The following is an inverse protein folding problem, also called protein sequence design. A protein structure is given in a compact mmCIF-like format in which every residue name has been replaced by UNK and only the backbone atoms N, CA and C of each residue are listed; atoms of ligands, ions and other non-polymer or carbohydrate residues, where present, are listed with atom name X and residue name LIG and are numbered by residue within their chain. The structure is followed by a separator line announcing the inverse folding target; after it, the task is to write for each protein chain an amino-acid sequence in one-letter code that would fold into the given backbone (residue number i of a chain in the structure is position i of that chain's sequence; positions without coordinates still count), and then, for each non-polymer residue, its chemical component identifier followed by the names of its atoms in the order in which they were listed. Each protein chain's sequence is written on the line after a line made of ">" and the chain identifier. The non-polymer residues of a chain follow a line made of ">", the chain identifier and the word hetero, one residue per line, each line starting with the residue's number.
data_IF_667753831618
#
_entry.id   IF_667753831618
#
_cell.length_a   1.000
_cell.length_b   1.000
_cell.length_c   1.000
_cell.angle_alpha   90.00
_cell.angle_beta   90.00
_cell.angle_gamma   90.00
#
_symmetry.space_group_name_H-M   'P 1'
#
loop_
_entity.id
_entity.type
_entity.pdbx_description
1 polymer ?
#
# COMPACT_ATOMS: atom_id res chain seq x y z
N UNK A 1 73.08 102.54 -29.66
CA UNK A 1 73.36 102.12 -28.08
C UNK A 1 72.26 103.06 -27.09
N UNK A 2 71.90 102.90 -25.90
CA UNK A 2 71.55 101.19 -25.87
C UNK A 2 70.42 100.83 -25.71
N UNK A 3 70.34 99.67 -26.03
CA UNK A 3 70.11 97.56 -24.86
C UNK A 3 69.18 98.28 -24.25
N UNK A 4 68.08 96.71 -25.22
CA UNK A 4 67.43 95.98 -24.32
C UNK A 4 67.15 96.45 -22.95
N UNK A 5 65.63 96.00 -22.33
CA UNK A 5 65.26 95.15 -21.88
C UNK A 5 63.59 94.49 -22.11
N UNK A 6 63.38 93.27 -22.09
CA UNK A 6 62.25 93.04 -22.31
C UNK A 6 61.52 92.62 -20.84
N UNK A 7 60.29 93.07 -21.13
CA UNK A 7 59.09 91.96 -20.08
C UNK A 7 58.08 92.12 -20.77
N UNK A 8 57.60 91.31 -21.26
CA UNK A 8 56.23 90.19 -21.75
C UNK A 8 56.12 89.63 -19.90
N UNK A 9 54.56 90.25 -19.74
CA UNK A 9 53.85 88.79 -18.93
C UNK A 9 52.47 88.65 -19.21
N UNK A 10 52.33 87.58 -19.41
CA UNK A 10 50.82 86.67 -19.02
C UNK A 10 50.00 87.34 -19.58
N UNK A 11 49.45 86.39 -20.98
CA UNK A 11 48.19 86.65 -20.93
C UNK A 11 47.65 84.75 -20.61
N UNK A 12 47.26 84.96 -18.92
CA UNK A 12 46.26 83.53 -18.63
C UNK A 12 45.52 82.71 -19.26
N UNK A 13 46.15 82.15 -19.92
CA UNK A 13 45.24 81.51 -20.89
C UNK A 13 44.75 80.35 -20.46
N UNK A 14 43.17 80.31 -19.58
CA UNK A 14 42.69 79.60 -18.54
C UNK A 14 42.82 78.03 -19.10
N UNK A 15 43.01 77.13 -17.88
CA UNK A 15 43.59 75.90 -18.04
C UNK A 15 42.88 75.02 -18.97
N UNK A 16 43.84 74.49 -19.95
CA UNK A 16 43.36 72.81 -20.49
C UNK A 16 41.96 72.15 -19.66
N UNK A 17 40.80 72.09 -19.96
CA UNK A 17 40.30 70.65 -20.16
C UNK A 17 41.05 69.77 -20.20
N UNK A 18 41.38 69.11 -18.53
CA UNK A 18 41.82 67.61 -18.74
C UNK A 18 40.88 66.66 -19.24
N UNK A 19 41.26 66.48 -20.74
CA UNK A 19 40.18 65.36 -21.40
C UNK A 19 40.31 64.50 -20.51
N UNK A 20 39.05 63.97 -19.74
CA UNK A 20 38.81 62.30 -19.36
C UNK A 20 39.00 61.72 -19.90
N UNK A 21 40.01 60.18 -19.64
CA UNK A 21 40.22 59.53 -20.23
C UNK A 21 39.38 58.32 -21.08
N UNK A 22 38.04 58.79 -22.03
CA UNK A 22 37.27 58.37 -22.75
C UNK A 22 37.92 56.94 -23.51
N UNK A 23 37.00 56.58 -22.98
CA UNK A 23 37.22 54.53 -23.44
C UNK A 23 38.37 53.81 -22.52
N UNK A 24 38.23 53.30 -21.29
CA UNK A 24 39.11 52.11 -20.74
C UNK A 24 38.32 51.13 -21.47
N UNK A 25 38.83 50.12 -22.18
CA UNK A 25 38.77 48.82 -23.18
C UNK A 25 37.62 48.03 -22.00
N UNK A 26 36.25 47.85 -22.12
CA UNK A 26 35.27 47.36 -21.28
C UNK A 26 35.50 45.47 -21.54
N UNK A 27 36.56 45.10 -22.87
CA UNK A 27 36.88 43.78 -22.63
C UNK A 27 37.42 42.68 -21.59
N UNK A 28 37.94 43.58 -20.68
CA UNK A 28 38.36 43.01 -19.39
C UNK A 28 37.41 42.14 -18.22
N UNK A 29 36.58 43.41 -18.49
CA UNK A 29 35.79 43.13 -17.64
C UNK A 29 34.23 42.35 -18.18
N UNK A 30 34.34 42.36 -19.38
CA UNK A 30 33.34 40.92 -20.24
C UNK A 30 34.01 39.21 -20.08
N UNK A 31 35.13 39.86 -20.36
CA UNK A 31 35.99 38.29 -20.18
C UNK A 31 35.93 37.90 -18.89
N UNK A 32 35.90 38.65 -18.19
CA UNK A 32 35.67 38.15 -16.82
C UNK A 32 34.26 37.74 -16.33
N UNK A 33 33.44 38.67 -16.74
CA UNK A 33 32.23 38.25 -16.87
C UNK A 33 31.38 36.98 -17.00
N UNK A 34 32.31 36.30 -18.67
CA UNK A 34 32.10 35.71 -19.30
C UNK A 34 32.52 34.18 -18.61
N UNK A 35 33.63 34.13 -18.09
CA UNK A 35 34.56 33.31 -16.98
C UNK A 35 33.91 33.18 -15.64
N UNK A 36 33.44 33.84 -15.38
CA UNK A 36 32.38 33.28 -13.96
C UNK A 36 31.20 33.04 -14.64
N UNK A 37 30.56 33.44 -15.48
CA UNK A 37 29.19 32.72 -15.73
C UNK A 37 29.42 31.18 -16.46
N UNK A 38 30.29 31.01 -17.14
CA UNK A 38 31.18 29.98 -17.18
C UNK A 38 31.47 28.94 -16.52
N UNK A 39 32.34 29.08 -15.14
CA UNK A 39 31.92 28.65 -13.90
C UNK A 39 30.85 28.57 -12.73
N UNK A 40 29.95 29.65 -13.25
CA UNK A 40 28.78 29.23 -12.40
C UNK A 40 28.05 28.07 -13.32
N UNK A 41 27.67 28.38 -14.51
CA UNK A 41 27.18 26.90 -15.10
C UNK A 41 27.85 25.47 -14.67
N UNK A 42 29.33 25.76 -15.20
CA UNK A 42 30.03 24.58 -14.89
C UNK A 42 30.03 24.15 -13.68
N UNK A 43 29.34 25.07 -12.12
CA UNK A 43 29.30 24.35 -11.32
C UNK A 43 27.77 23.86 -10.42
N UNK A 44 26.87 24.70 -11.54
CA UNK A 44 25.34 24.27 -11.87
C UNK A 44 25.27 23.10 -12.04
N UNK A 45 26.04 22.59 -13.11
CA UNK A 45 26.29 21.38 -14.23
C UNK A 45 26.59 20.27 -12.88
N UNK A 46 27.70 20.71 -12.69
CA UNK A 46 28.62 19.82 -11.96
C UNK A 46 28.04 19.61 -10.59
N UNK A 47 27.22 20.44 -9.80
CA UNK A 47 26.90 20.29 -8.54
C UNK A 47 25.39 19.07 -8.99
N UNK A 48 24.54 19.87 -9.96
CA UNK A 48 23.37 19.24 -10.66
C UNK A 48 23.27 18.01 -10.94
N UNK A 49 24.93 17.11 -11.27
CA UNK A 49 24.58 15.77 -11.56
C UNK A 49 25.37 15.12 -10.60
N UNK A 50 26.07 16.00 -9.19
CA UNK A 50 26.34 14.91 -8.18
C UNK A 50 24.77 15.29 -7.04
N UNK A 51 24.09 16.51 -7.22
CA UNK A 51 22.71 16.27 -6.47
C UNK A 51 21.67 15.32 -6.86
N UNK A 52 21.83 14.82 -7.61
CA UNK A 52 20.63 13.94 -8.11
C UNK A 52 20.70 12.45 -8.68
N UNK A 53 21.77 12.05 -8.07
CA UNK A 53 21.49 10.02 -7.81
C UNK A 53 21.07 9.89 -6.49
N UNK A 54 19.70 9.30 -6.83
CA UNK A 54 18.47 8.18 -6.04
C UNK A 54 19.43 7.35 -5.38
N UNK A 55 19.47 6.80 -4.45
CA UNK A 55 20.29 5.71 -3.84
C UNK A 55 19.68 4.18 -4.91
N UNK A 56 20.94 3.58 -4.96
CA UNK A 56 20.63 2.90 -6.37
C UNK A 56 19.94 1.56 -5.72
N UNK A 57 19.89 1.12 -4.33
CA UNK A 57 19.55 0.22 -4.01
C UNK A 57 17.61 0.54 -3.62
N UNK A 58 17.10 1.70 -3.06
CA UNK A 58 16.00 1.92 -3.51
C UNK A 58 15.55 2.20 -5.11
N UNK A 59 16.39 2.56 -5.60
CA UNK A 59 15.63 2.38 -6.93
C UNK A 59 15.23 0.95 -7.83
N UNK A 60 16.69 0.13 -7.54
CA UNK A 60 16.22 -1.16 -7.57
C UNK A 60 15.24 -1.48 -6.75
N UNK A 61 15.00 -1.88 -6.07
CA UNK A 61 13.80 -2.18 -4.57
C UNK A 61 12.16 -1.64 -5.26
N UNK A 62 11.88 -0.55 -5.54
CA UNK A 62 11.31 0.47 -6.25
C UNK A 62 10.71 -0.21 -7.29
N UNK A 63 11.82 -0.17 -8.12
CA UNK A 63 11.88 -1.30 -9.88
C UNK A 63 11.38 -2.57 -9.95
N UNK A 64 11.63 -3.09 -9.03
CA UNK A 64 11.28 -4.96 -8.73
C UNK A 64 9.87 -4.86 -8.36
N UNK A 65 9.33 -3.91 -7.27
CA UNK A 65 8.23 -3.92 -6.97
C UNK A 65 7.25 -3.31 -8.50
N UNK A 66 7.25 -2.53 -9.31
CA UNK A 66 6.93 -1.91 -10.47
C UNK A 66 6.70 -2.98 -11.65
N UNK A 67 7.91 -3.76 -11.57
CA UNK A 67 7.71 -4.82 -12.89
C UNK A 67 6.98 -5.86 -12.31
N UNK A 68 6.73 -6.04 -11.09
CA UNK A 68 6.08 -6.86 -10.77
C UNK A 68 3.99 -6.90 -10.63
N UNK A 69 4.32 -5.53 -10.11
CA UNK A 69 2.74 -5.07 -10.12
C UNK A 69 1.95 -5.22 -11.84
N UNK A 70 3.18 -4.72 -13.05
CA UNK A 70 3.09 -4.42 -13.85
C UNK A 70 2.41 -5.65 -14.45
N UNK A 71 3.63 -7.03 -14.42
CA UNK A 71 3.51 -8.19 -15.06
C UNK A 71 2.13 -9.00 -14.59
N UNK A 72 1.35 -8.58 -13.38
CA UNK A 72 0.42 -9.03 -12.35
C UNK A 72 -0.73 -8.48 -12.65
N UNK A 73 -0.71 -7.43 -13.29
CA UNK A 73 -1.59 -6.40 -14.43
C UNK A 73 -2.40 -7.29 -15.23
N UNK A 74 -1.80 -8.05 -15.92
CA UNK A 74 -1.99 -8.70 -17.21
C UNK A 74 -1.36 -10.28 -16.59
N UNK A 75 -1.01 -11.09 -15.95
CA UNK A 75 -1.07 -12.37 -16.15
C UNK A 75 -1.45 -12.78 -14.27
N UNK A 76 -2.23 -13.05 -13.91
CA UNK A 76 -2.62 -13.24 -12.52
C UNK A 76 -1.48 -14.35 -11.68
N UNK A 77 -1.29 -13.67 -10.70
CA UNK A 77 -0.27 -14.17 -9.71
C UNK A 77 -0.63 -15.56 -9.37
N UNK A 78 0.04 -16.80 -9.12
CA UNK A 78 -0.13 -17.70 -8.44
C UNK A 78 0.40 -17.83 -6.86
N UNK A 79 -0.81 -18.16 -5.94
CA UNK A 79 -0.46 -18.11 -4.34
C UNK A 79 0.84 -17.54 -3.83
N UNK A 80 2.38 -18.56 -4.27
CA UNK A 80 3.17 -18.24 -4.01
C UNK A 80 3.85 -17.07 -4.26
N UNK A 81 3.86 -16.72 -5.58
CA UNK A 81 3.84 -15.36 -5.86
C UNK A 81 3.00 -14.24 -5.31
N UNK A 82 2.17 -14.46 -4.69
CA UNK A 82 1.05 -13.61 -3.92
C UNK A 82 2.17 -13.28 -2.68
N UNK A 83 2.25 -14.16 -1.93
CA UNK A 83 3.26 -13.89 -0.80
C UNK A 83 4.41 -13.45 -0.56
N UNK A 84 4.95 -14.38 -1.94
CA UNK A 84 6.41 -13.73 -1.81
C UNK A 84 6.60 -11.92 -1.94
N UNK A 85 5.56 -11.37 -2.79
CA UNK A 85 5.47 -10.03 -3.20
C UNK A 85 4.88 -9.49 -1.95
N UNK A 86 3.57 -10.05 -0.96
CA UNK A 86 3.05 -9.19 0.12
C UNK A 86 4.49 -9.25 0.95
N UNK A 87 5.31 -10.31 0.99
CA UNK A 87 6.71 -9.99 2.00
C UNK A 87 7.87 -8.86 1.50
N UNK A 88 7.77 -9.02 -0.34
CA UNK A 88 8.69 -7.26 -0.11
C UNK A 88 8.29 -6.70 -0.28
N UNK A 89 6.92 -6.30 -0.03
CA UNK A 89 6.10 -4.79 0.07
C UNK A 89 6.20 -4.76 1.58
N UNK A 90 6.43 -5.68 2.23
CA UNK A 90 6.44 -5.74 4.08
C UNK A 90 8.07 -5.10 4.01
N UNK A 91 8.48 -5.72 3.30
CA UNK A 91 10.38 -5.12 3.47
C UNK A 91 10.33 -4.14 2.90
N UNK A 92 10.27 -4.06 1.71
CA UNK A 92 10.11 -2.52 1.19
C UNK A 92 9.47 -1.31 2.29
N UNK A 93 8.64 -1.60 2.89
CA UNK A 93 7.62 -0.29 3.39
C UNK A 93 8.45 -0.27 4.72
N UNK A 94 9.32 -1.41 5.45
CA UNK A 94 9.95 -1.43 6.87
C UNK A 94 11.42 -0.31 6.41
N UNK A 95 11.48 -0.53 5.20
CA UNK A 95 12.92 -0.08 4.91
C UNK A 95 12.71 1.43 4.46
N UNK A 96 11.96 1.46 3.77
CA UNK A 96 11.93 3.21 3.31
C UNK A 96 10.66 4.24 3.41
N UNK A 97 9.23 3.60 4.23
CA UNK A 97 8.31 4.30 4.87
C UNK A 97 9.08 5.27 6.35
N UNK A 98 8.32 6.67 5.49
CA UNK A 98 8.88 7.81 6.46
C UNK A 98 10.33 8.58 6.36
N UNK A 99 11.55 7.78 5.60
CA UNK A 99 12.55 7.76 5.26
C UNK A 99 12.52 8.83 4.55
N UNK A 100 13.18 10.18 4.21
CA UNK A 100 13.25 11.37 3.21
C UNK A 100 14.60 10.78 2.22
N UNK A 101 14.09 10.58 0.90
CA UNK A 101 15.30 9.69 0.08
C UNK A 101 14.94 10.89 -0.99
N UNK A 102 16.51 10.99 -1.58
CA UNK A 102 16.97 12.09 -2.32
C UNK A 102 16.07 12.04 -3.62
N UNK A 103 15.54 12.53 -4.46
CA UNK A 103 15.14 12.01 -6.14
C UNK A 103 13.92 10.30 -5.75
N UNK A 104 13.65 10.21 -4.86
CA UNK A 104 12.30 9.38 -5.32
C UNK A 104 11.05 9.71 -5.31
N UNK A 105 11.01 10.76 -5.65
CA UNK A 105 9.35 11.38 -5.96
C UNK A 105 9.44 10.82 -7.68
N UNK A 106 10.04 10.69 -8.58
CA UNK A 106 9.91 9.83 -9.84
C UNK A 106 9.44 8.25 -9.69
N UNK A 107 10.12 7.44 -8.79
CA UNK A 107 9.98 6.17 -8.31
C UNK A 107 8.89 5.74 -7.43
N UNK A 108 8.44 6.68 -6.62
CA UNK A 108 7.02 7.13 -5.96
C UNK A 108 5.88 6.67 -7.25
N UNK A 109 6.17 7.91 -8.18
CA UNK A 109 5.51 8.05 -8.58
C UNK A 109 4.91 6.82 -9.43
N UNK A 110 6.05 6.61 -10.24
CA UNK A 110 5.48 5.13 -11.12
C UNK A 110 5.30 4.07 -9.87
N UNK A 111 5.36 3.92 -8.90
CA UNK A 111 5.09 3.15 -7.79
C UNK A 111 3.32 3.24 -8.07
N UNK A 112 2.96 4.16 -7.66
CA UNK A 112 1.76 4.61 -7.49
C UNK A 112 0.97 4.50 -8.48
N UNK A 113 1.41 4.70 -10.07
CA UNK A 113 0.89 4.35 -11.58
C UNK A 113 0.96 2.92 -11.81
N UNK A 114 1.48 2.25 -10.88
CA UNK A 114 1.42 1.04 -11.41
C UNK A 114 0.38 0.12 -10.45
N UNK A 115 0.28 0.76 -9.28
CA UNK A 115 -0.29 0.31 -8.06
C UNK A 115 -2.08 0.03 -9.12
N UNK A 116 -2.08 1.99 -9.30
CA UNK A 116 -3.31 2.41 -10.27
C UNK A 116 -3.53 1.12 -11.04
N UNK A 117 -2.95 1.09 -11.64
CA UNK A 117 -2.94 0.37 -13.19
C UNK A 117 -3.22 -1.32 -13.15
N UNK A 118 -2.84 -1.84 -12.07
CA UNK A 118 -3.20 -3.49 -10.96
C UNK A 118 -4.28 -3.03 -10.87
N UNK A 119 -4.69 -2.19 -10.44
CA UNK A 119 -6.20 -2.08 -9.50
C UNK A 119 -7.57 -2.23 -10.66
N UNK A 120 -7.07 -1.42 -11.53
CA UNK A 120 -7.98 -1.09 -12.74
C UNK A 120 -8.14 -2.30 -13.34
N UNK A 121 -6.89 -2.85 -13.60
CA UNK A 121 -6.67 -4.33 -14.71
C UNK A 121 -7.63 -5.29 -14.08
N UNK A 122 -7.71 -5.66 -12.11
CA UNK A 122 -8.39 -6.08 -11.84
C UNK A 122 -9.53 -5.94 -11.15
N UNK A 123 -10.35 -4.88 -11.80
CA UNK A 123 -11.22 -4.13 -11.16
C UNK A 123 -12.70 -4.95 -10.89
N UNK A 124 -13.03 -6.24 -12.14
CA UNK A 124 -13.64 -6.87 -12.27
C UNK A 124 -13.73 -8.24 -10.68
N UNK A 125 -12.96 -8.37 -10.33
CA UNK A 125 -12.43 -9.25 -9.51
C UNK A 125 -12.55 -8.24 -8.03
N UNK A 126 -12.32 -7.20 -8.09
CA UNK A 126 -12.42 -6.47 -6.77
C UNK A 126 -14.23 -6.24 -6.38
N UNK A 127 -14.66 -5.88 -7.42
CA UNK A 127 -16.31 -5.47 -7.88
C UNK A 127 -16.83 -6.88 -7.52
N UNK A 128 -16.67 -8.13 -7.65
CA UNK A 128 -16.89 -9.27 -7.35
C UNK A 128 -16.88 -9.18 -6.03
N UNK A 129 -15.74 -9.28 -5.29
CA UNK A 129 -15.48 -9.72 -3.63
C UNK A 129 -16.24 -8.24 -2.97
N UNK A 130 -16.12 -7.32 -3.24
CA UNK A 130 -17.04 -6.42 -2.57
C UNK A 130 -18.73 -6.79 -2.72
N UNK A 131 -18.99 -7.32 -3.81
CA UNK A 131 -20.09 -8.00 -3.76
C UNK A 131 -20.24 -9.01 -2.79
N UNK A 132 -19.47 -9.89 -2.42
CA UNK A 132 -19.69 -11.09 -2.11
C UNK A 132 -19.69 -10.37 -0.16
N UNK A 133 -18.92 -9.38 -0.26
CA UNK A 133 -18.65 -8.87 1.26
C UNK A 133 -20.04 -8.26 1.39
N UNK A 134 -20.47 -7.95 0.63
CA UNK A 134 -21.83 -7.23 0.58
C UNK A 134 -23.27 -8.24 1.06
N UNK A 135 -23.04 -9.36 0.57
CA UNK A 135 -23.95 -10.38 0.76
C UNK A 135 -23.62 -11.46 2.09
N UNK A 136 -22.81 -11.25 2.29
CA UNK A 136 -22.33 -11.79 4.05
C UNK A 136 -22.31 -10.53 4.69
N UNK A 137 -22.77 -9.50 4.64
CA UNK A 137 -23.14 -8.30 5.20
C UNK A 137 -24.61 -8.72 5.54
N UNK A 138 -25.27 -8.74 4.17
CA UNK A 138 -27.00 -8.78 4.38
C UNK A 138 -27.30 -10.10 5.09
N UNK A 139 -26.47 -11.37 4.88
CA UNK A 139 -27.03 -12.35 5.53
C UNK A 139 -26.51 -12.36 7.22
N UNK A 140 -25.62 -11.29 7.53
CA UNK A 140 -25.49 -10.96 8.81
C UNK A 140 -26.30 -10.18 9.85
N UNK A 141 -26.85 -9.38 9.06
CA UNK A 141 -28.44 -8.52 9.63
C UNK A 141 -29.58 -8.71 9.83
N UNK A 142 -29.47 -9.80 8.06
CA UNK A 142 -30.80 -10.74 8.42
C UNK A 142 -30.91 -11.81 9.68
N UNK A 143 -30.21 -12.63 9.95
CA UNK A 143 -29.86 -13.47 11.13
C UNK A 143 -29.19 -12.80 12.55
N UNK A 144 -28.70 -11.75 12.63
CA UNK A 144 -27.96 -11.08 13.67
C UNK A 144 -28.80 -11.76 15.14
N UNK A 145 -30.09 -12.41 15.46
CA UNK A 145 -30.44 -13.21 16.72
C UNK A 145 -30.28 -14.29 16.21
N UNK A 146 -30.77 -15.06 15.22
CA UNK A 146 -30.64 -16.92 15.39
C UNK A 146 -30.05 -17.27 13.43
N UNK A 147 -29.18 -17.86 13.42
CA UNK A 147 -28.91 -18.38 12.40
C UNK A 147 -28.94 -19.90 12.18
N UNK A 148 -29.86 -19.88 11.31
CA UNK A 148 -30.22 -21.61 11.22
C UNK A 148 -29.40 -22.00 9.54
N UNK A 149 -29.29 -23.31 10.14
CA UNK A 149 -27.99 -24.09 9.40
C UNK A 149 -27.31 -23.57 8.03
N UNK A 150 -28.87 -23.30 7.06
CA UNK A 150 -28.72 -23.38 6.02
C UNK A 150 -28.25 -21.72 5.74
N UNK A 151 -28.60 -20.51 6.21
CA UNK A 151 -27.77 -19.30 6.66
C UNK A 151 -26.39 -19.38 6.87
N UNK A 152 -26.19 -20.22 7.44
CA UNK A 152 -24.57 -20.69 7.79
C UNK A 152 -23.20 -21.51 6.96
N UNK A 153 -24.37 -22.30 6.15
CA UNK A 153 -23.54 -23.10 5.21
C UNK A 153 -23.51 -21.82 4.21
N UNK A 154 -24.34 -21.12 3.75
CA UNK A 154 -24.33 -20.15 2.64
C UNK A 154 -22.82 -18.84 3.16
N UNK A 155 -23.25 -18.92 4.29
CA UNK A 155 -22.21 -17.90 4.92
C UNK A 155 -21.03 -18.40 4.62
N UNK A 156 -20.56 -19.35 5.16
CA UNK A 156 -19.22 -20.38 4.70
C UNK A 156 -18.95 -20.28 3.64
N UNK A 157 -20.07 -20.69 2.05
CA UNK A 157 -19.50 -20.81 0.90
C UNK A 157 -19.13 -19.27 0.25
N UNK A 158 -19.34 -17.94 1.23
CA UNK A 158 -19.30 -17.12 0.69
C UNK A 158 -17.99 -16.72 1.38
N UNK A 159 -17.48 -17.10 2.60
CA UNK A 159 -16.34 -16.88 2.84
C UNK A 159 -14.82 -18.01 2.07
N UNK A 160 -15.46 -18.81 1.63
CA UNK A 160 -14.54 -19.48 0.91
C UNK A 160 -14.13 -18.83 -0.47
N UNK A 161 -15.38 -18.22 -0.80
CA UNK A 161 -15.88 -17.51 -2.12
C UNK A 161 -14.48 -16.43 -2.19
N UNK A 162 -14.97 -15.94 -0.96
CA UNK A 162 -13.67 -14.17 -1.05
C UNK A 162 -12.46 -14.48 -0.30
N UNK A 163 -12.33 -15.85 0.19
CA UNK A 163 -10.72 -16.08 0.78
C UNK A 163 -9.70 -16.81 -0.82
N UNK A 164 -10.81 -17.15 -1.74
CA UNK A 164 -9.93 -17.64 -2.89
C UNK A 164 -10.04 -16.47 -4.20
N UNK A 165 -10.66 -15.35 -4.15
CA UNK A 165 -10.42 -14.12 -4.66
C UNK A 165 -9.60 -13.33 -4.36
N UNK A 166 -9.50 -13.28 -2.91
CA UNK A 166 -8.43 -12.22 -2.28
C UNK A 166 -6.86 -13.42 -2.32
N UNK A 167 -7.01 -14.63 -2.33
CA UNK A 167 -6.20 -14.73 -2.12
C UNK A 167 -4.75 -14.70 -3.39
N UNK A 168 -5.56 -14.46 -4.86
CA UNK A 168 -4.83 -14.53 -6.31
C UNK A 168 -4.53 -12.81 -6.25
N UNK A 169 -5.02 -12.00 -5.46
CA UNK A 169 -4.31 -10.65 -5.68
C UNK A 169 -3.21 -10.10 -4.49
N UNK A 170 -2.25 -9.22 -4.93
CA UNK A 170 -0.80 -8.95 -4.44
C UNK A 170 -1.18 -7.30 -3.99
N UNK A 171 -2.11 -6.87 -4.02
CA UNK A 171 -2.96 -5.50 -3.82
C UNK A 171 -4.50 -5.57 -3.91
N UNK A 172 -5.22 -4.74 -2.81
CA UNK A 172 -6.63 -4.54 -2.96
C UNK A 172 -6.64 -3.21 -2.96
N UNK A 173 -7.90 -2.94 -3.65
CA UNK A 173 -8.32 -1.74 -3.88
C UNK A 173 -8.29 -1.29 -2.11
N UNK A 174 -9.05 0.31 -2.01
CA UNK A 174 -9.55 1.02 -0.91
C UNK A 174 -10.39 0.44 -0.66
N UNK A 175 -11.72 -0.48 -1.05
CA UNK A 175 -12.91 -0.60 -0.78
C UNK A 175 -12.93 -1.67 -0.56
N UNK A 176 -12.15 -2.64 -1.09
CA UNK A 176 -11.79 -4.10 -0.78
C UNK A 176 -11.34 -4.00 0.49
N UNK A 177 -10.47 -3.54 0.63
CA UNK A 177 -9.28 -3.26 1.80
C UNK A 177 -10.16 -2.63 3.27
N UNK A 178 -11.28 -1.86 2.98
CA UNK A 178 -11.94 -1.64 4.01
C UNK A 178 -13.23 -3.01 4.65
N UNK A 179 -13.86 -3.33 2.99
CA UNK A 179 -14.52 -4.56 3.74
C UNK A 179 -13.93 -5.86 4.26
N UNK A 180 -12.50 -5.98 3.78
CA UNK A 180 -11.42 -6.82 4.96
C UNK A 180 -11.51 -6.64 6.21
N UNK A 181 -11.33 -5.69 6.89
CA UNK A 181 -10.98 -5.01 7.81
C UNK A 181 -12.27 -4.75 9.08
N UNK A 182 -13.36 -4.69 8.04
CA UNK A 182 -14.53 -4.52 8.68
C UNK A 182 -15.00 -6.05 9.01
N UNK A 183 -15.03 -6.85 8.27
CA UNK A 183 -14.93 -8.22 8.57
C UNK A 183 -14.10 -9.04 9.32
N UNK A 184 -12.58 -8.89 9.15
CA UNK A 184 -11.70 -9.58 10.31
C UNK A 184 -12.22 -9.06 11.97
N UNK A 185 -12.75 -7.38 12.11
CA UNK A 185 -12.68 -7.29 13.23
C UNK A 185 -14.13 -8.03 13.81
N UNK A 186 -15.18 -8.22 12.94
CA UNK A 186 -16.57 -8.86 13.53
C UNK A 186 -16.00 -10.42 13.60
N UNK A 187 -14.99 -11.08 12.80
CA UNK A 187 -14.94 -12.51 13.11
C UNK A 187 -14.16 -12.49 14.54
N UNK A 188 -13.41 -11.34 14.94
CA UNK A 188 -12.43 -11.86 15.79
C UNK A 188 -12.80 -11.70 16.95
N UNK A 189 -14.66 -10.89 17.35
CA UNK A 189 -15.14 -10.41 18.21
C UNK A 189 -16.26 -11.77 18.81
N UNK A 190 -16.04 -12.81 17.64
CA UNK A 190 -16.82 -14.13 17.88
C UNK A 190 -16.09 -14.87 19.08
N UNK A 191 -16.94 -15.41 19.27
CA UNK A 191 -16.73 -16.53 21.08
C UNK A 191 -16.40 -17.29 19.80
N UNK A 192 -15.55 -18.43 20.07
CA UNK A 192 -14.73 -19.61 19.80
C UNK A 192 -15.97 -21.02 20.37
N UNK A 193 -16.46 -21.43 19.78
CA UNK A 193 -17.30 -22.20 20.53
C UNK A 193 -16.30 -24.32 20.44
N UNK A 194 -15.19 -24.13 19.67
CA UNK A 194 -14.73 -25.53 19.75
C UNK A 194 -14.88 -26.25 20.97
N UNK A 195 -14.44 -25.37 22.14
CA UNK A 195 -13.99 -26.03 23.41
C UNK A 195 -15.25 -26.52 23.83
N UNK A 196 -16.47 -26.69 23.54
CA UNK A 196 -18.03 -26.74 23.79
C UNK A 196 -18.33 -27.87 23.07
N UNK A 197 -17.90 -27.80 21.79
CA UNK A 197 -18.20 -28.77 20.90
C UNK A 197 -17.44 -29.92 21.23
N UNK A 198 -16.16 -29.81 21.62
CA UNK A 198 -15.19 -30.50 21.63
C UNK A 198 -15.73 -31.82 22.74
N UNK A 199 -16.03 -31.21 24.08
CA UNK A 199 -16.75 -31.61 25.18
C UNK A 199 -18.09 -32.50 25.32
N UNK A 200 -18.94 -31.68 24.02
CA UNK A 200 -20.05 -32.38 23.79
C UNK A 200 -19.70 -34.34 23.09
N UNK A 201 -19.02 -34.10 22.22
CA UNK A 201 -18.21 -34.92 21.66
C UNK A 201 -17.41 -36.01 22.51
N UNK A 202 -16.92 -35.70 23.63
CA UNK A 202 -16.30 -36.61 24.24
C UNK A 202 -17.47 -36.83 25.47
N UNK A 203 -18.56 -36.62 25.69
CA UNK A 203 -19.42 -36.96 26.24
C UNK A 203 -19.94 -38.17 25.56
N UNK A 204 -20.54 -37.87 24.14
CA UNK A 204 -21.36 -38.85 22.90
C UNK A 204 -20.37 -40.06 23.41
N UNK A 205 -19.03 -39.88 23.13
CA UNK A 205 -18.47 -41.12 22.83
C UNK A 205 -18.06 -42.09 24.14
N UNK A 206 -19.02 -41.53 25.07
CA UNK A 206 -18.74 -42.46 26.73
C UNK A 206 -20.70 -42.48 27.03
N UNK A 207 -21.55 -41.56 26.47
CA UNK A 207 -22.83 -42.33 26.95
C UNK A 207 -23.69 -43.43 26.75
N UNK A 208 -24.71 -43.43 27.93
CA UNK A 208 -24.88 -45.11 27.47
C UNK A 208 -26.01 -44.91 26.53
N UNK A 209 -27.18 -45.66 26.36
CA UNK A 209 -28.13 -45.38 25.01
C UNK A 209 -29.03 -45.07 25.50
N UNK A 210 -29.13 -44.87 26.64
CA UNK A 210 -31.22 -44.26 27.22
C UNK A 210 -30.47 -42.76 27.43
N UNK A 211 -29.19 -42.35 27.68
CA UNK A 211 -28.86 -40.56 27.84
C UNK A 211 -28.73 -40.08 26.36
N UNK A 212 -28.92 -40.83 25.68
CA UNK A 212 -28.58 -40.20 23.46
C UNK A 212 -29.85 -39.17 23.78
N UNK A 213 -31.04 -39.38 23.86
CA UNK A 213 -32.15 -38.74 23.32
C UNK A 213 -32.13 -37.36 24.37
N UNK A 214 -31.64 -37.37 25.60
CA UNK A 214 -31.20 -36.12 26.24
C UNK A 214 -30.23 -35.25 25.58
N UNK A 215 -29.18 -36.15 25.55
CA UNK A 215 -28.38 -35.35 24.71
C UNK A 215 -28.27 -34.71 23.43
N UNK A 216 -29.12 -35.68 22.80
CA UNK A 216 -29.82 -35.14 21.49
C UNK A 216 -30.60 -33.83 21.60
N UNK A 217 -31.38 -33.80 22.95
CA UNK A 217 -31.84 -32.33 23.14
C UNK A 217 -31.19 -31.33 23.88
N UNK A 218 -30.33 -31.81 24.09
CA UNK A 218 -29.40 -30.39 24.81
C UNK A 218 -28.67 -30.18 23.80
N UNK A 219 -27.95 -30.94 22.69
CA UNK A 219 -27.52 -30.59 21.40
C UNK A 219 -28.01 -29.74 20.57
N UNK A 220 -28.94 -29.86 20.54
CA UNK A 220 -29.92 -29.37 19.22
C UNK A 220 -30.43 -27.64 19.76
N UNK A 221 -30.75 -27.36 21.41
CA UNK A 221 -30.75 -26.56 21.75
C UNK A 221 -29.87 -26.13 21.99
N UNK A 222 -28.33 -26.04 22.05
CA UNK A 222 -27.24 -26.06 21.52
C UNK A 222 -26.94 -25.02 20.35
N UNK A 223 -27.21 -25.58 19.81
CA UNK A 223 -27.00 -25.51 18.28
C UNK A 223 -27.59 -24.04 17.62
N UNK A 224 -28.94 -24.20 18.28
CA UNK A 224 -30.16 -23.57 17.94
C UNK A 224 -30.17 -22.18 18.48
N UNK A 225 -29.60 -22.11 19.60
CA UNK A 225 -29.88 -21.16 20.16
C UNK A 225 -28.36 -19.78 20.12
N UNK A 226 -27.82 -20.45 18.96
CA UNK A 226 -26.20 -19.81 18.35
C UNK A 226 -26.60 -18.40 17.85
N UNK A 227 -26.24 -17.21 18.41
CA UNK A 227 -26.68 -15.90 17.67
C UNK A 227 -25.72 -15.55 16.63
N UNK A 228 -24.47 -16.40 16.61
CA UNK A 228 -23.57 -16.00 15.44
C UNK A 228 -22.69 -17.07 14.76
N UNK A 229 -22.15 -16.81 13.52
CA UNK A 229 -21.76 -17.72 12.59
C UNK A 229 -20.64 -18.35 13.13
N UNK A 230 -19.76 -19.80 12.23
CA UNK A 230 -18.98 -20.15 12.85
C UNK A 230 -17.89 -20.33 12.32
N UNK A 231 -16.50 -20.90 12.40
CA UNK A 231 -15.59 -20.72 10.85
C UNK A 231 -15.71 -21.99 10.36
N UNK A 232 -15.23 -22.90 9.12
CA UNK A 232 -15.67 -23.95 8.39
C UNK A 232 -15.35 -25.29 9.18
N UNK A 233 -14.02 -25.18 9.85
CA UNK A 233 -13.41 -26.51 10.69
C UNK A 233 -14.58 -26.65 12.02
N UNK A 234 -15.26 -25.39 12.47
CA UNK A 234 -16.28 -25.59 13.65
C UNK A 234 -17.25 -26.49 13.12
N UNK A 235 -17.35 -25.61 11.75
CA UNK A 235 -18.74 -26.21 11.47
C UNK A 235 -18.60 -28.11 10.83
N UNK A 236 -17.94 -27.95 10.35
CA UNK A 236 -17.22 -29.45 10.23
C UNK A 236 -17.78 -30.31 11.28
N UNK A 237 -17.13 -30.13 12.53
CA UNK A 237 -17.25 -30.77 13.69
C UNK A 237 -18.95 -30.51 14.25
N UNK A 238 -19.50 -29.61 13.99
CA UNK A 238 -20.98 -29.47 14.10
C UNK A 238 -21.77 -30.72 13.46
N UNK A 239 -21.40 -30.43 11.88
CA UNK A 239 -21.88 -31.40 10.97
C UNK A 239 -21.71 -32.97 11.56
N UNK A 240 -20.30 -33.15 12.15
CA UNK A 240 -20.10 -34.45 12.40
C UNK A 240 -20.96 -35.12 14.11
N UNK A 241 -21.19 -33.90 14.37
CA UNK A 241 -22.14 -34.50 15.85
C UNK A 241 -23.69 -34.73 15.31
N UNK A 242 -24.01 -33.78 14.36
CA UNK A 242 -25.42 -33.92 13.60
C UNK A 242 -24.89 -35.55 13.32
N UNK A 243 -24.32 -35.31 12.15
CA UNK A 243 -24.13 -36.90 11.58
C UNK A 243 -24.33 -38.16 12.58
N UNK A 244 -23.50 -38.26 14.07
CA UNK A 244 -23.73 -38.98 14.70
C UNK A 244 -24.72 -39.38 15.17
N UNK A 245 -25.10 -38.80 15.93
CA UNK A 245 -27.00 -38.85 15.81
C UNK A 245 -27.51 -39.00 14.78
N UNK A 246 -27.77 -39.14 13.72
CA UNK A 246 -28.43 -39.58 12.68
C UNK A 246 -28.58 -41.51 12.77
N UNK A 247 -26.91 -41.55 12.96
CA UNK A 247 -26.47 -42.96 12.94
C UNK A 247 -26.72 -43.97 13.55
N UNK A 248 -27.45 -43.13 15.06
CA UNK A 248 -27.05 -43.87 15.96
C UNK A 248 -28.25 -44.08 16.99
N UNK A 249 -29.30 -42.79 16.39
CA UNK A 249 -30.55 -42.88 17.12
C UNK A 249 -31.68 -43.05 16.13
#
# INVERSE_FOLDING_TARGET
>A
YPINMMQVPYSQQSPNLVKEPKNRPMWPKIVVCVIVALIVLGMVGHFGHLVSKVDPEFAKDTGDLISKLNQYSTTLPTAEQCTAYLKQAVEYNMKYKGKPIRGAQKYNDALKAAELNYVTANKASFDELVSIFQNMDGLWELHINHWPKTALEEFLTFTEEAADIASRHVLFNPECFLMILKYEQRIKDLPDPTIGIKTFQSQLESAAQEELVDLKGHWDHYCNNRPLPVTRPVWDLIVQVDTWFETHL
#
